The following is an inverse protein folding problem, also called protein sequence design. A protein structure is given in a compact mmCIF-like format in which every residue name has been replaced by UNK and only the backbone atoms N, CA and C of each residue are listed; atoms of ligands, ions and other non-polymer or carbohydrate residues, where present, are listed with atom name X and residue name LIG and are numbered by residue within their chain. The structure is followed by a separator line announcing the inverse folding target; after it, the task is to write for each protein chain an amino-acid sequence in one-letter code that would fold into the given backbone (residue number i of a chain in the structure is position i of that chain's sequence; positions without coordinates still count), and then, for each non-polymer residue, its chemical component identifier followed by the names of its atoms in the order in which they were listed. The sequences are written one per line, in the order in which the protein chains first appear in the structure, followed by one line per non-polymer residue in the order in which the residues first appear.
data_IF_262018464484
#
_entry.id   IF_262018464484
#
_cell.length_a   1.000
_cell.length_b   1.000
_cell.length_c   1.000
_cell.angle_alpha   90.00
_cell.angle_beta   90.00
_cell.angle_gamma   90.00
#
_symmetry.space_group_name_H-M   'P 1'
#
loop_
_entity.id
_entity.type
_entity.pdbx_description
1 polymer ?
#
# COMPACT_ATOMS: atom_id res chain seq x y z
N UNK A 1 1.79 5.56 -2.89
CA UNK A 1 1.00 6.10 -3.72
C UNK A 1 0.71 7.87 -3.27
N UNK A 2 1.48 8.40 -4.53
CA UNK A 2 1.97 9.96 -4.49
C UNK A 2 0.51 10.73 -4.66
N UNK A 3 -0.07 11.79 -3.72
CA UNK A 3 -1.40 12.79 -4.42
C UNK A 3 -1.61 12.69 -5.89
N UNK A 4 -0.69 12.92 -6.33
CA UNK A 4 -0.24 13.23 -8.35
C UNK A 4 -1.24 11.93 -8.95
N UNK A 5 -1.00 10.47 -8.17
CA UNK A 5 -1.61 8.91 -8.73
C UNK A 5 -3.00 9.41 -8.59
N UNK A 6 -3.46 9.76 -7.26
CA UNK A 6 -4.80 9.77 -7.67
C UNK A 6 -5.16 11.15 -8.05
N UNK A 7 -5.15 12.30 -7.78
CA UNK A 7 -4.86 13.42 -8.81
C UNK A 7 -5.36 12.90 -9.84
N UNK A 8 -4.11 12.32 -10.91
CA UNK A 8 -4.40 12.13 -11.91
C UNK A 8 -5.77 10.83 -11.95
N UNK A 9 -6.00 9.82 -11.48
CA UNK A 9 -7.55 9.15 -11.46
C UNK A 9 -8.40 10.30 -11.30
N UNK A 10 -8.62 11.63 -10.47
CA UNK A 10 -9.28 12.25 -10.30
C UNK A 10 -9.68 12.92 -11.74
N UNK A 11 -8.51 13.47 -12.34
CA UNK A 11 -8.61 13.98 -13.68
C UNK A 11 -9.03 13.70 -14.58
N UNK A 12 -9.15 11.84 -14.83
CA UNK A 12 -9.43 11.33 -16.01
C UNK A 12 -11.17 10.64 -16.06
N UNK A 13 -11.48 11.35 -14.54
CA UNK A 13 -13.00 10.61 -14.07
C UNK A 13 -14.04 11.04 -14.68
N UNK A 14 -13.66 12.70 -15.57
CA UNK A 14 -14.97 13.25 -16.10
C UNK A 14 -15.93 13.78 -14.97
N UNK A 15 -17.18 14.49 -15.68
CA UNK A 15 -17.94 15.36 -14.57
C UNK A 15 -19.14 14.34 -14.74
N UNK A 16 -20.25 14.12 -13.43
CA UNK A 16 -21.29 12.94 -13.93
C UNK A 16 -21.75 13.21 -14.66
N UNK A 17 -22.27 11.85 -15.30
CA UNK A 17 -23.20 11.84 -16.74
C UNK A 17 -23.88 10.91 -16.43
N UNK A 18 -25.25 10.75 -16.46
CA UNK A 18 -26.19 9.86 -16.34
C UNK A 18 -26.38 8.43 -17.23
N UNK A 19 -25.53 8.73 -18.22
CA UNK A 19 -25.09 7.43 -18.76
C UNK A 19 -24.09 6.29 -18.02
N UNK A 20 -24.68 5.49 -17.03
CA UNK A 20 -24.13 4.11 -16.79
C UNK A 20 -22.79 3.51 -17.26
N UNK A 21 -21.92 4.49 -16.29
CA UNK A 21 -20.36 4.17 -16.26
C UNK A 21 -19.91 2.66 -16.07
N UNK A 22 -18.56 2.70 -17.05
CA UNK A 22 -18.35 1.58 -16.65
C UNK A 22 -17.68 1.44 -15.55
N UNK A 23 -17.45 -0.09 -14.66
CA UNK A 23 -16.74 0.08 -13.26
C UNK A 23 -15.45 0.29 -13.36
N UNK A 24 -14.32 0.93 -11.97
CA UNK A 24 -13.21 0.96 -12.10
C UNK A 24 -13.10 -0.21 -11.50
N UNK A 25 -12.00 -1.12 -11.79
CA UNK A 25 -11.48 -2.45 -11.78
C UNK A 25 -10.00 -1.65 -10.08
N UNK A 26 -10.22 -2.31 -9.17
CA UNK A 26 -9.57 -2.40 -7.51
C UNK A 26 -8.86 -3.32 -7.67
N UNK A 27 -7.67 -3.62 -7.56
CA UNK A 27 -7.01 -5.19 -7.24
C UNK A 27 -6.31 -4.63 -5.92
N UNK A 28 -6.14 -5.53 -5.12
CA UNK A 28 -5.52 -5.22 -3.76
C UNK A 28 -6.41 -5.30 -2.58
N UNK A 29 -6.30 -5.53 -1.09
CA UNK A 29 -6.63 -5.25 -0.39
C UNK A 29 -5.83 -4.60 1.06
N UNK A 30 -4.84 -3.90 0.54
CA UNK A 30 -4.33 -3.23 1.85
C UNK A 30 -4.92 -1.82 1.58
N UNK A 31 -4.26 -1.14 2.71
CA UNK A 31 -5.02 0.03 2.85
C UNK A 31 -5.43 1.01 2.08
N UNK A 32 -4.40 1.18 0.44
CA UNK A 32 -4.06 1.89 -0.54
C UNK A 32 -5.31 1.06 -1.68
N UNK A 33 -5.44 -0.21 -1.30
CA UNK A 33 -6.62 -0.71 -2.17
C UNK A 33 -7.90 0.56 -1.74
N UNK A 34 -8.06 0.05 -0.46
CA UNK A 34 -9.01 1.01 0.72
C UNK A 34 -9.39 2.27 0.15
N UNK A 35 -8.32 3.08 0.10
CA UNK A 35 -8.38 4.54 -0.09
C UNK A 35 -8.51 4.46 -1.70
N UNK A 36 -8.61 3.60 -2.50
CA UNK A 36 -9.23 3.99 -4.12
C UNK A 36 -10.79 3.54 -3.82
N UNK A 37 -11.32 2.33 -3.04
CA UNK A 37 -12.23 2.30 -2.85
C UNK A 37 -13.08 3.62 -2.27
N UNK A 38 -12.72 4.15 -1.21
CA UNK A 38 -13.34 5.30 -0.59
C UNK A 38 -13.31 6.54 -1.32
N UNK A 39 -12.55 6.78 -2.34
CA UNK A 39 -12.33 7.80 -3.73
C UNK A 39 -13.83 7.41 -3.95
N UNK A 40 -13.31 6.23 -5.09
CA UNK A 40 -14.48 6.27 -5.86
C UNK A 40 -15.79 6.06 -5.79
N UNK A 41 -16.09 5.22 -4.57
CA UNK A 41 -17.61 6.19 -3.37
C UNK A 41 -18.12 7.04 -3.55
N UNK A 42 -16.94 7.51 -2.93
CA UNK A 42 -17.50 9.11 -2.52
C UNK A 42 -17.87 9.89 -3.84
N UNK A 43 -17.56 9.35 -5.17
CA UNK A 43 -17.79 10.18 -6.22
C UNK A 43 -19.27 9.23 -7.13
N UNK A 44 -20.00 8.53 -6.33
CA UNK A 44 -20.92 7.44 -6.77
C UNK A 44 -20.01 6.32 -7.81
N UNK A 45 -19.06 6.18 -8.02
CA UNK A 45 -18.65 5.10 -9.14
C UNK A 45 -19.28 3.94 -9.29
N UNK A 46 -19.39 2.99 -10.17
CA UNK A 46 -19.11 0.91 -9.98
C UNK A 46 -18.27 0.68 -10.00
N UNK A 47 -17.60 -0.11 -8.73
CA UNK A 47 -16.53 -0.64 -8.18
C UNK A 47 -16.53 -2.86 -8.58
N UNK A 48 -15.61 -2.92 -9.28
CA UNK A 48 -15.42 -4.15 -9.02
C UNK A 48 -13.74 -4.12 -8.64
N UNK A 49 -13.97 -4.74 -6.95
CA UNK A 49 -12.93 -4.97 -5.94
C UNK A 49 -12.49 -6.43 -6.08
N UNK A 50 -10.98 -6.62 -6.61
CA UNK A 50 -10.71 -7.94 -6.44
C UNK A 50 -9.40 -7.65 -5.48
N UNK A 51 -9.90 -9.35 -4.73
CA UNK A 51 -8.10 -9.19 -4.14
C UNK A 51 -8.31 -11.15 -3.67
N UNK A 52 -7.42 -11.39 -3.52
CA UNK A 52 -7.05 -12.65 -3.36
C UNK A 52 -6.93 -13.73 -1.96
N UNK A 53 -7.34 -12.71 -1.19
CA UNK A 53 -7.81 -13.04 0.37
C UNK A 53 -9.13 -13.65 0.67
N UNK A 54 -9.70 -14.75 0.54
CA UNK A 54 -10.86 -15.21 1.40
C UNK A 54 -11.29 -14.66 3.00
N UNK A 55 -10.28 -13.89 3.36
CA UNK A 55 -10.67 -12.84 4.57
C UNK A 55 -9.26 -12.17 4.71
N UNK A 56 -9.25 -10.78 4.34
CA UNK A 56 -8.67 -9.85 3.97
C UNK A 56 -8.37 -9.43 5.84
N UNK A 57 -6.67 -9.02 5.76
CA UNK A 57 -6.48 -9.09 7.01
C UNK A 57 -6.52 -7.81 7.80
N UNK A 58 -7.15 -6.94 8.37
CA UNK A 58 -7.32 -5.19 8.40
C UNK A 58 -6.36 -5.53 10.26
N UNK A 59 -5.09 -4.28 9.70
CA UNK A 59 -4.72 -4.42 11.31
C UNK A 59 -5.16 -2.98 12.26
N UNK A 60 -6.11 -3.55 12.97
CA UNK A 60 -7.27 -2.02 13.47
C UNK A 60 -6.40 -1.33 14.47
N UNK A 61 -5.53 -2.40 14.76
CA UNK A 61 -4.12 -2.04 15.74
C UNK A 61 -3.76 -0.63 15.14
N UNK A 62 -3.43 -0.32 14.08
CA UNK A 62 -2.83 0.85 13.59
C UNK A 62 -3.64 2.00 13.15
N UNK A 63 -5.14 1.60 13.06
CA UNK A 63 -6.36 2.62 12.55
C UNK A 63 -7.43 2.56 13.68
N UNK A 64 -7.59 2.61 14.91
CA UNK A 64 -9.03 2.07 15.77
C UNK A 64 -9.93 2.78 14.78
N UNK A 65 -11.49 1.86 14.84
CA UNK A 65 -12.66 2.20 14.44
C UNK A 65 -13.06 3.58 14.64
N UNK A 66 -13.07 4.24 15.93
CA UNK A 66 -13.40 5.96 16.27
C UNK A 66 -12.74 6.79 15.44
N UNK A 67 -11.45 6.38 15.10
CA UNK A 67 -10.61 7.55 13.98
C UNK A 67 -10.50 7.36 12.33
N UNK A 68 -11.23 5.84 12.19
CA UNK A 68 -10.93 5.53 10.74
C UNK A 68 -12.30 4.89 10.34
N UNK A 69 -13.03 5.27 10.39
CA UNK A 69 -14.48 4.30 10.01
C UNK A 69 -14.97 3.86 8.77
N UNK A 70 -14.29 4.77 8.05
CA UNK A 70 -14.36 4.38 6.27
C UNK A 70 -13.31 3.18 5.83
N UNK A 71 -12.31 3.03 6.72
CA UNK A 71 -11.77 1.84 6.39
C UNK A 71 -12.14 0.61 6.96
N UNK A 72 -12.69 0.19 7.72
CA UNK A 72 -13.17 -0.62 8.89
C UNK A 72 -14.81 -0.87 7.81
N UNK A 73 -15.40 0.13 7.39
CA UNK A 73 -16.86 0.13 6.40
C UNK A 73 -16.06 -0.69 5.11
N UNK A 74 -14.59 -0.16 4.44
CA UNK A 74 -14.45 -1.23 3.67
C UNK A 74 -14.02 -2.42 3.71
N UNK A 75 -13.32 -2.64 4.76
CA UNK A 75 -13.30 -4.17 5.11
C UNK A 75 -14.77 -5.10 5.27
N UNK A 76 -15.95 -4.00 6.16
CA UNK A 76 -17.34 -5.02 6.20
C UNK A 76 -17.42 -4.96 4.92
N UNK A 77 -17.53 -4.32 3.51
CA UNK A 77 -17.99 -4.33 2.26
C UNK A 77 -16.90 -5.82 1.58
N UNK A 78 -15.74 -5.92 2.04
CA UNK A 78 -14.71 -7.31 1.32
C UNK A 78 -15.69 -8.49 1.60
N UNK A 79 -16.22 -8.58 2.70
CA UNK A 79 -16.68 -9.34 3.85
C UNK A 79 -18.00 -9.97 3.70
N UNK A 80 -18.68 -8.86 2.85
CA UNK A 80 -20.54 -8.78 3.00
C UNK A 80 -20.52 -9.71 1.15
N UNK A 81 -20.80 -11.17 1.52
CA UNK A 81 -21.30 -11.83 0.30
C UNK A 81 -22.59 -11.64 -0.24
N UNK A 82 -23.69 -10.55 0.27
CA UNK A 82 -25.12 -10.49 0.34
C UNK A 82 -25.31 -9.32 -0.82
N UNK A 83 -24.15 -8.75 -1.43
CA UNK A 83 -23.97 -7.22 -2.49
C UNK A 83 -25.43 -6.69 -1.76
N UNK A 84 -24.85 -6.08 -0.44
CA UNK A 84 -26.28 -4.94 -0.29
C UNK A 84 -25.49 -4.02 -0.20
N UNK A 85 -24.30 -3.64 -0.53
CA UNK A 85 -23.81 -2.54 -0.86
C UNK A 85 -23.66 -2.07 -2.29
N UNK A 86 -25.16 -0.70 -3.46
CA UNK A 86 -24.72 -0.31 -3.93
C UNK A 86 -23.56 -0.13 -4.98
N UNK A 87 -23.67 -0.22 -6.44
CA UNK A 87 -21.95 -0.22 -7.16
C UNK A 87 -20.79 -0.31 -6.59
N UNK A 88 -20.98 -1.32 -5.84
CA UNK A 88 -19.93 -2.21 -5.30
C UNK A 88 -19.81 -3.97 -5.37
N UNK A 89 -19.11 -4.40 -6.01
CA UNK A 89 -18.80 -6.04 -6.29
C UNK A 89 -17.46 -6.12 -5.59
N UNK A 90 -17.60 -7.29 -4.88
CA UNK A 90 -16.72 -7.66 -4.11
C UNK A 90 -16.36 -9.11 -4.72
N UNK A 91 -14.76 -9.30 -4.88
CA UNK A 91 -14.86 -10.54 -5.92
C UNK A 91 -13.08 -10.98 -5.01
N UNK A 92 -13.63 -11.91 -3.58
CA UNK A 92 -12.42 -12.41 -2.85
C UNK A 92 -11.88 -13.63 -4.06
N UNK A 93 -11.14 -13.87 -3.22
CA UNK A 93 -9.77 -15.27 -4.01
C UNK A 93 -9.69 -14.87 -5.48
N UNK A 94 -10.28 -14.04 -6.16
CA UNK A 94 -9.76 -14.09 -7.66
C UNK A 94 -8.66 -13.09 -8.08
N UNK A 95 -7.94 -13.19 -9.13
CA UNK A 95 -6.68 -12.49 -9.31
C UNK A 95 -6.85 -11.74 -10.80
N UNK A 96 -6.49 -10.85 -11.25
CA UNK A 96 -6.24 -10.05 -12.08
C UNK A 96 -5.33 -10.84 -13.37
N UNK A 97 -6.08 -11.62 -14.18
CA UNK A 97 -5.15 -12.62 -15.19
C UNK A 97 -4.49 -11.83 -16.41
N UNK A 98 -5.30 -10.81 -17.15
CA UNK A 98 -5.35 -9.78 -18.39
C UNK A 98 -6.16 -8.86 -18.52
N UNK A 99 -4.85 -7.51 -19.05
CA UNK A 99 -5.59 -6.06 -19.26
C UNK A 99 -5.65 -6.23 -20.74
N UNK A 100 -7.16 -6.25 -21.44
CA UNK A 100 -7.31 -6.08 -22.84
C UNK A 100 -7.54 -4.79 -23.44
N UNK A 101 -7.00 -5.01 -24.48
CA UNK A 101 -6.92 -3.38 -24.77
C UNK A 101 -8.42 -2.80 -25.24
N UNK A 102 -9.30 -3.56 -25.12
CA UNK A 102 -10.72 -3.56 -25.69
C UNK A 102 -11.06 -2.86 -24.43
N UNK A 103 -10.92 -1.90 -23.32
CA UNK A 103 -10.95 -1.91 -22.05
C UNK A 103 -12.31 -2.92 -21.33
N UNK A 104 -11.46 -4.43 -21.12
CA UNK A 104 -11.98 -5.83 -20.90
C UNK A 104 -10.72 -6.16 -20.02
N UNK A 105 -11.21 -6.81 -18.77
CA UNK A 105 -10.03 -7.52 -18.11
C UNK A 105 -10.56 -9.04 -17.72
N UNK A 106 -10.02 -10.07 -17.85
CA UNK A 106 -9.87 -11.38 -17.69
C UNK A 106 -9.34 -11.42 -15.60
N UNK A 107 -10.45 -11.74 -15.51
CA UNK A 107 -10.41 -11.87 -13.73
C UNK A 107 -10.56 -13.73 -13.61
N UNK A 108 -9.49 -14.33 -13.31
CA UNK A 108 -9.60 -15.86 -12.80
C UNK A 108 -10.11 -15.91 -11.67
N UNK A 109 -11.13 -16.48 -11.21
CA UNK A 109 -11.71 -16.93 -10.17
C UNK A 109 -11.63 -18.28 -8.99
N UNK A 110 -11.79 -18.23 -7.89
CA UNK A 110 -11.44 -19.56 -7.69
C UNK A 110 -11.29 -20.99 -7.67
N UNK A 111 -12.23 -21.18 -8.71
CA UNK A 111 -12.72 -22.39 -9.29
C UNK A 111 -11.88 -22.28 -10.49
N UNK A 112 -10.72 -21.58 -10.69
CA UNK A 112 -10.22 -21.66 -12.39
C UNK A 112 -10.40 -20.54 -13.59
N UNK A 113 -12.56 -20.54 -13.29
CA UNK A 113 -12.76 -20.04 -14.38
C UNK A 113 -12.19 -18.21 -14.50
N UNK A 114 -12.19 -18.08 -15.91
CA UNK A 114 -12.09 -17.05 -16.59
C UNK A 114 -13.66 -16.04 -16.44
N UNK A 115 -13.47 -14.86 -16.09
CA UNK A 115 -14.64 -13.96 -16.18
C UNK A 115 -14.18 -13.11 -16.92
N UNK A 116 -15.15 -12.34 -17.69
CA UNK A 116 -14.43 -11.19 -18.66
C UNK A 116 -15.17 -10.18 -18.37
N UNK A 117 -14.72 -8.54 -18.10
CA UNK A 117 -15.45 -7.66 -17.42
C UNK A 117 -15.25 -6.31 -18.07
N UNK A 118 -15.97 -5.85 -18.49
CA UNK A 118 -15.88 -3.92 -19.08
C UNK A 118 -15.50 -3.18 -18.13
N UNK A 119 -14.51 -2.49 -18.39
CA UNK A 119 -13.98 -1.68 -17.11
C UNK A 119 -13.04 -0.16 -17.58
N UNK A 120 -13.59 1.08 -16.97
CA UNK A 120 -13.17 2.48 -17.51
C UNK A 120 -11.66 2.63 -17.31
N UNK A 121 -11.65 1.95 -15.70
CA UNK A 121 -10.07 2.40 -15.43
C UNK A 121 -9.55 0.95 -14.43
N UNK A 122 -8.15 0.90 -14.80
CA UNK A 122 -7.78 -0.62 -13.66
C UNK A 122 -6.51 -0.02 -12.81
N UNK A 123 -6.97 -0.30 -11.29
CA UNK A 123 -5.52 0.69 -10.52
C UNK A 123 -5.41 -1.03 -9.61
N UNK A 124 -4.04 -0.98 -9.47
CA UNK A 124 -3.66 -2.32 -9.06
C UNK A 124 -2.88 -1.45 -8.29
N UNK A 125 -2.94 -2.47 -6.62
CA UNK A 125 -2.72 -1.92 -5.37
C UNK A 125 -2.55 -2.58 -4.40
N UNK A 126 -1.24 -3.67 -4.78
CA UNK A 126 -1.03 -4.83 -3.78
C UNK A 126 0.09 -4.68 -3.37
N UNK A 127 0.82 -3.57 -2.89
CA UNK A 127 1.47 -3.22 -2.29
C UNK A 127 2.80 -2.58 -3.05
N UNK A 128 4.46 -2.46 -2.40
CA UNK A 128 5.08 -1.69 -2.87
C UNK A 128 6.21 -3.16 -2.73
N UNK A 129 7.51 -2.69 -3.59
CA UNK A 129 8.33 -3.40 -2.76
C UNK A 129 10.00 -2.19 -3.65
N UNK A 130 10.50 -2.14 -2.25
CA UNK A 130 11.72 -1.33 -2.81
C UNK A 130 12.23 -2.04 -3.01
N UNK A 131 13.10 -0.91 -3.93
CA UNK A 131 14.58 -0.94 -4.86
C UNK A 131 16.06 -0.74 -4.03
N UNK A 132 16.79 -1.77 -4.10
CA UNK A 132 17.74 -2.07 -3.22
C UNK A 132 18.94 -1.99 -3.93
N UNK A 133 18.68 -2.09 -5.65
CA UNK A 133 19.84 -2.36 -5.87
C UNK A 133 20.87 -1.57 -6.37
N UNK A 134 20.97 -0.01 -5.65
CA UNK A 134 22.28 1.12 -5.23
C UNK A 134 22.97 0.12 -3.99
N UNK A 135 22.25 0.02 -3.40
CA UNK A 135 23.06 -1.17 -1.68
C UNK A 135 24.17 -2.16 -2.88
N UNK A 136 25.12 -2.13 -1.89
CA UNK A 136 25.97 -3.65 -2.55
C UNK A 136 25.27 -4.88 -1.58
N UNK A 137 25.18 -5.63 -2.85
CA UNK A 137 24.52 -6.90 -2.30
C UNK A 137 25.07 -7.79 -1.12
N UNK A 138 25.88 -7.51 -0.92
CA UNK A 138 26.80 -8.05 0.10
C UNK A 138 26.36 -7.63 1.44
N UNK A 139 25.57 -6.44 1.63
CA UNK A 139 24.79 -5.83 2.62
C UNK A 139 23.80 -6.76 3.31
N UNK A 140 23.72 -7.35 4.90
CA UNK A 140 22.24 -8.42 5.61
C UNK A 140 22.16 -7.38 6.31
N UNK A 141 21.18 -6.66 6.13
CA UNK A 141 20.59 -5.01 6.52
C UNK A 141 19.37 -5.73 7.46
N UNK A 142 19.07 -6.54 7.09
CA UNK A 142 17.58 -7.89 7.34
C UNK A 142 17.38 -7.53 8.99
N UNK A 143 16.04 -7.26 9.61
CA UNK A 143 16.15 -7.90 11.24
C UNK A 143 16.38 -9.14 11.89
N UNK A 144 15.97 -10.00 10.70
CA UNK A 144 16.31 -11.39 10.49
C UNK A 144 17.00 -11.65 8.84
N UNK A 145 18.66 -12.16 9.56
CA UNK A 145 19.54 -11.84 8.12
C UNK A 145 19.46 -12.71 7.69
N UNK A 146 18.80 -14.36 8.42
CA UNK A 146 18.09 -15.22 6.81
C UNK A 146 17.39 -15.36 6.01
N UNK A 147 16.31 -13.85 5.97
CA UNK A 147 15.75 -13.69 5.01
C UNK A 147 16.14 -12.61 4.32
N UNK A 148 15.45 -12.39 3.62
CA UNK A 148 15.34 -11.06 2.91
C UNK A 148 15.06 -9.77 3.43
N UNK A 149 15.51 -8.69 3.18
CA UNK A 149 14.81 -7.60 3.67
C UNK A 149 13.06 -7.22 2.95
N UNK A 150 12.61 -7.14 3.29
CA UNK A 150 11.06 -6.74 3.46
C UNK A 150 10.23 -6.04 4.16
N UNK A 151 9.55 -4.51 3.83
CA UNK A 151 9.20 -3.60 4.76
C UNK A 151 8.16 -3.21 5.71
N UNK A 152 7.46 -5.12 5.43
CA UNK A 152 6.63 -5.19 6.51
C UNK A 152 6.90 -6.47 7.79
N UNK A 153 7.30 -7.41 7.33
CA UNK A 153 7.57 -8.65 7.46
C UNK A 153 9.41 -9.19 8.06
N UNK A 154 10.00 -7.79 7.41
CA UNK A 154 11.77 -8.15 8.07
C UNK A 154 11.87 -6.82 7.54
N UNK A 155 11.81 -6.04 8.09
CA UNK A 155 12.35 -4.45 7.75
C UNK A 155 13.85 -4.55 8.16
N UNK A 156 14.85 -3.64 7.84
CA UNK A 156 16.20 -3.21 8.13
C UNK A 156 16.11 -3.26 9.68
N UNK A 157 17.08 -3.65 10.35
CA UNK A 157 17.34 -3.52 11.40
C UNK A 157 18.00 -2.27 12.05
N UNK A 158 17.13 -1.49 12.75
CA UNK A 158 17.96 0.16 12.72
C UNK A 158 17.68 0.12 14.35
N UNK A 159 18.80 1.13 14.88
CA UNK A 159 18.55 1.61 16.26
C UNK A 159 16.91 2.31 16.39
N UNK A 160 16.04 2.33 17.64
CA UNK A 160 15.13 2.62 17.11
C UNK A 160 14.52 4.37 17.74
N UNK A 161 16.16 4.71 18.42
CA UNK A 161 16.33 6.36 19.12
C UNK A 161 17.04 7.14 17.60
N UNK A 162 17.84 6.38 17.16
CA UNK A 162 18.63 7.08 15.83
C UNK A 162 18.76 6.75 14.46
N UNK A 163 17.68 6.12 14.69
CA UNK A 163 17.47 5.59 13.10
C UNK A 163 19.00 4.74 12.58
N UNK A 164 19.96 4.51 12.80
CA UNK A 164 21.16 4.01 12.69
C UNK A 164 21.10 2.90 12.02
N UNK A 165 21.32 2.12 10.92
CA UNK A 165 21.36 0.52 10.45
C UNK A 165 22.52 -0.30 10.74
N UNK A 166 22.21 -0.97 11.89
CA UNK A 166 22.53 -2.26 12.72
C UNK A 166 23.71 -3.06 12.52
N UNK A 167 23.27 -2.98 11.37
CA UNK A 167 23.54 -4.04 10.66
C UNK A 167 24.63 -3.98 9.41
N UNK A 168 24.78 -2.36 9.03
CA UNK A 168 25.57 -1.65 8.03
C UNK A 168 26.76 -0.90 8.22
N UNK A 169 27.76 -0.50 7.45
CA UNK A 169 28.65 0.42 7.38
C UNK A 169 27.92 1.60 8.50
N UNK A 170 28.88 1.98 9.34
CA UNK A 170 29.26 3.22 10.13
C UNK A 170 28.53 4.76 9.42
N UNK A 171 27.62 5.25 9.90
CA UNK A 171 26.97 6.49 9.18
C UNK A 171 25.79 5.96 8.17
N UNK A 172 25.14 5.17 8.03
CA UNK A 172 24.19 4.42 7.32
C UNK A 172 23.02 4.74 8.02
N UNK A 173 22.14 5.33 7.68
CA UNK A 173 20.70 5.19 8.59
C UNK A 173 19.02 4.74 7.88
N UNK A 174 18.57 4.72 7.46
CA UNK A 174 17.19 4.07 7.18
C UNK A 174 16.04 4.62 7.78
N UNK A 175 15.30 5.76 6.86
CA UNK A 175 13.66 6.03 7.36
C UNK A 175 13.14 5.90 6.06
N UNK A 176 11.48 5.31 6.44
CA UNK A 176 10.39 5.06 6.05
C UNK A 176 10.18 4.07 6.01
N UNK A 177 9.48 3.12 4.91
CA UNK A 177 9.00 1.80 4.89
C UNK A 177 10.05 0.89 5.60
N UNK A 178 11.63 0.92 5.24
CA UNK A 178 12.62 -0.16 5.46
C UNK A 178 12.74 -0.24 6.58
N UNK A 179 12.73 0.77 7.53
CA UNK A 179 12.61 0.78 8.96
C UNK A 179 11.35 -0.27 9.76
N UNK A 180 10.30 -0.37 9.05
CA UNK A 180 8.77 -0.94 9.32
C UNK A 180 8.26 0.36 9.24
N UNK A 181 8.60 1.84 9.30
CA UNK A 181 7.57 2.99 9.34
C UNK A 181 6.81 3.09 7.85
N UNK A 182 5.73 2.41 7.81
CA UNK A 182 4.78 2.30 6.86
C UNK A 182 3.80 3.20 6.73
N UNK A 183 3.78 4.08 8.04
CA UNK A 183 2.55 5.36 7.55
C UNK A 183 3.50 6.58 7.50
N UNK A 184 3.35 7.24 7.14
CA UNK A 184 3.86 8.92 6.78
C UNK A 184 3.49 10.06 7.77
N UNK A 185 3.03 9.67 9.29
CA UNK A 185 2.86 9.95 10.31
C UNK A 185 4.50 9.27 11.14
N UNK A 186 4.76 8.47 11.07
CA UNK A 186 5.99 7.85 11.63
C UNK A 186 7.56 8.63 10.84
N UNK A 187 7.06 9.19 9.90
CA UNK A 187 8.29 8.99 8.90
C UNK A 187 9.09 10.93 9.63
N UNK A 188 8.59 11.50 10.16
CA UNK A 188 8.76 13.24 10.71
C UNK A 188 9.38 12.52 12.08
N UNK A 189 8.98 11.37 12.79
CA UNK A 189 10.35 11.12 13.78
C UNK A 189 11.31 10.42 13.56
N UNK A 190 11.66 9.64 12.48
CA UNK A 190 12.59 8.75 12.33
C UNK A 190 13.71 9.68 11.34
N UNK A 191 13.13 10.73 10.79
CA UNK A 191 14.08 11.84 9.83
C UNK A 191 15.01 12.62 11.45
N UNK A 192 13.82 13.15 11.90
CA UNK A 192 14.32 14.12 13.55
C UNK A 192 15.68 13.09 14.25
N UNK A 193 15.10 11.86 14.47
CA UNK A 193 16.05 11.00 14.37
C UNK A 193 17.20 10.98 14.12
N UNK A 194 17.64 10.82 12.85
CA UNK A 194 18.84 10.50 11.69
C UNK A 194 19.22 11.75 11.91
N UNK A 195 18.75 13.42 12.09
CA UNK A 195 19.39 14.44 11.90
C UNK A 195 20.20 15.02 13.06
N UNK A 196 19.35 14.31 14.32
CA UNK A 196 20.18 14.81 15.87
C UNK A 196 21.20 13.60 15.70
N UNK A 197 21.13 12.67 15.29
CA UNK A 197 22.11 11.41 15.93
C UNK A 197 23.68 11.71 14.52
N UNK A 198 23.36 12.28 13.58
CA UNK A 198 24.31 13.06 12.49
C UNK A 198 24.67 14.49 13.10
N UNK A 199 24.14 15.49 13.71
CA UNK A 199 24.66 16.37 14.58
C UNK A 199 25.49 16.31 15.67
N UNK A 200 25.02 14.94 16.48
CA UNK A 200 25.71 14.58 17.63
C UNK A 200 27.07 14.22 17.22
N UNK A 201 27.01 13.35 16.13
CA UNK A 201 28.28 12.83 15.63
C UNK A 201 29.47 13.31 15.40
N UNK A 202 28.84 14.55 14.37
CA UNK A 202 29.64 15.93 14.05
C UNK A 202 30.13 16.75 15.17
N UNK A 203 29.51 16.89 16.39
CA UNK A 203 30.29 17.64 17.75
C UNK A 203 31.25 16.85 18.01
N UNK A 204 30.89 15.27 18.11
CA UNK A 204 32.08 14.89 19.06
C UNK A 204 33.52 14.50 18.15
N UNK A 205 33.12 14.41 16.91
CA UNK A 205 34.24 14.83 16.25
C UNK A 205 35.40 15.89 15.94
N UNK A 206 34.44 17.16 15.95
CA UNK A 206 35.04 18.62 15.92
C UNK A 206 35.53 18.58 17.55
N UNK A 207 35.40 18.39 18.47
CA UNK A 207 35.80 18.04 20.29
C UNK A 207 37.08 17.65 19.97
N UNK A 208 37.21 16.53 19.43
CA UNK A 208 38.49 15.58 18.82
C UNK A 208 39.64 16.16 18.51
N UNK A 209 39.61 17.03 17.82
CA UNK A 209 40.32 17.67 17.19
C UNK A 209 40.95 19.01 17.89
#
# INVERSE_FOLDING_TARGET
MCRSDLAKMAHELGSPCEAQCDPILVVGAGLSAADAVIAARFRSLPIIHVFRSKSPQFNGRQLPEEMYPEYHKVHQMMNDRSASYPHYTALPEHNLAEICPDKKVRLKGPDGKISVHQVSVVTILIGSRQDLSILPSNLNLASDPTRPVDCRSNPVLVDPFSYAAVRAPAGMHVVGPLAGDNFVRFLQGGAIAVASDIHRDKSKRETVL
#
